data_IF_383365661762
#
_entry.id   IF_383365661762
#
_cell.length_a   1.000
_cell.length_b   1.000
_cell.length_c   1.000
_cell.angle_alpha   90.00
_cell.angle_beta   90.00
_cell.angle_gamma   90.00
#
_symmetry.space_group_name_H-M   'P 1'
#
loop_
_entity.id
_entity.type
_entity.pdbx_description
1 polymer ?
#
# COMPACT_ATOMS: atom_id res chain seq x y z
N UNK A 1 18.60 -11.61 -5.69
CA UNK A 1 17.32 -11.17 -5.73
C UNK A 1 17.13 -9.42 -5.54
N UNK A 2 18.10 -8.90 -4.54
CA UNK A 2 18.69 -7.51 -4.33
C UNK A 2 18.43 -7.23 -5.70
N UNK A 3 19.40 -6.91 -6.80
CA UNK A 3 19.72 -6.47 -7.90
C UNK A 3 18.28 -6.14 -9.16
N UNK A 4 17.19 -7.25 -9.34
CA UNK A 4 16.38 -7.72 -9.30
C UNK A 4 15.34 -6.64 -9.27
N UNK A 5 14.99 -6.62 -7.91
CA UNK A 5 14.18 -5.76 -7.11
C UNK A 5 14.33 -4.37 -7.39
N UNK A 6 16.07 -4.05 -7.20
CA UNK A 6 16.62 -2.27 -7.34
C UNK A 6 16.16 -1.41 -8.78
N UNK A 7 16.19 -2.81 -9.82
CA UNK A 7 15.89 -2.21 -11.21
C UNK A 7 14.20 -2.47 -11.32
N UNK A 8 13.31 -2.98 -10.54
CA UNK A 8 12.02 -2.31 -10.66
C UNK A 8 12.00 -1.05 -9.62
N UNK A 9 12.69 -0.71 -8.74
CA UNK A 9 12.56 0.24 -7.90
C UNK A 9 12.78 1.70 -8.44
N UNK A 10 13.83 1.72 -9.09
CA UNK A 10 14.41 2.55 -9.43
C UNK A 10 13.89 3.54 -10.38
N UNK A 11 13.15 2.74 -11.71
CA UNK A 11 12.29 3.85 -12.56
C UNK A 11 11.01 4.38 -11.68
N UNK A 12 10.63 3.99 -10.72
CA UNK A 12 9.27 4.19 -9.74
C UNK A 12 9.62 5.48 -9.04
N UNK A 13 10.80 5.42 -8.32
CA UNK A 13 11.52 6.63 -7.73
C UNK A 13 11.40 8.03 -8.51
N UNK A 14 11.06 8.12 -9.71
CA UNK A 14 10.95 9.12 -10.57
C UNK A 14 9.71 9.23 -10.93
N UNK A 15 8.66 8.14 -10.43
CA UNK A 15 7.05 9.05 -10.24
C UNK A 15 6.95 9.81 -9.01
N UNK A 16 5.96 10.88 -9.24
CA UNK A 16 5.70 12.13 -9.26
C UNK A 16 5.65 12.17 -7.67
N UNK A 17 4.92 11.05 -6.97
CA UNK A 17 3.91 10.73 -5.18
C UNK A 17 5.35 10.49 -4.97
N UNK A 18 6.61 9.11 -5.39
CA UNK A 18 7.50 9.21 -4.67
C UNK A 18 8.38 10.15 -4.62
N UNK A 19 8.73 10.61 -5.60
CA UNK A 19 9.74 11.72 -5.61
C UNK A 19 9.80 12.93 -5.07
N UNK A 20 8.54 13.52 -5.19
CA UNK A 20 8.48 14.63 -3.95
C UNK A 20 7.17 14.67 -3.44
N UNK A 21 6.72 13.39 -3.23
CA UNK A 21 5.05 13.46 -2.67
C UNK A 21 5.15 13.57 -0.45
N UNK A 22 4.23 14.29 -0.73
CA UNK A 22 4.03 13.93 0.94
C UNK A 22 3.57 13.03 1.09
N UNK A 23 3.80 12.15 2.52
CA UNK A 23 3.18 11.00 3.22
C UNK A 23 2.54 11.00 4.28
N UNK A 24 1.91 9.61 4.07
CA UNK A 24 0.39 9.02 5.30
C UNK A 24 0.70 7.93 5.43
N UNK A 25 1.23 7.85 7.15
CA UNK A 25 1.64 6.46 7.89
C UNK A 25 0.08 5.87 7.82
N UNK A 26 0.05 4.32 7.61
CA UNK A 26 -1.03 4.05 7.74
C UNK A 26 -1.25 3.19 8.58
N UNK A 27 0.22 2.50 9.71
CA UNK A 27 0.22 1.52 10.43
C UNK A 27 -0.78 1.86 11.79
N UNK A 28 -0.99 2.92 11.87
CA UNK A 28 -2.07 3.60 13.54
C UNK A 28 -3.26 2.87 12.65
N UNK A 29 -3.90 3.09 11.37
CA UNK A 29 -5.37 2.91 11.27
C UNK A 29 -5.41 0.77 11.49
N UNK A 30 -4.15 0.80 11.16
CA UNK A 30 -4.47 -1.01 10.82
C UNK A 30 -3.80 -1.39 12.10
N UNK A 31 -3.54 -0.67 12.98
CA UNK A 31 -2.96 -1.87 14.08
C UNK A 31 -4.05 -2.71 15.03
N UNK A 32 -5.46 -2.73 15.14
CA UNK A 32 -6.11 -3.77 14.77
C UNK A 32 -6.77 -4.43 14.01
N UNK A 33 -5.52 -4.27 12.43
CA UNK A 33 -6.62 -5.12 11.66
C UNK A 33 -5.58 -6.36 11.81
N UNK A 34 -5.95 -7.51 12.14
CA UNK A 34 -5.70 -8.90 12.29
C UNK A 34 -4.48 -9.33 11.23
N UNK A 35 -5.25 -8.71 10.04
CA UNK A 35 -4.67 -9.63 8.83
C UNK A 35 -3.11 -8.33 8.47
N UNK A 36 -2.78 -7.25 8.92
CA UNK A 36 -2.33 -6.81 8.81
C UNK A 36 -0.62 -6.67 9.07
N UNK A 37 -0.23 -7.91 8.68
CA UNK A 37 0.80 -8.47 9.42
C UNK A 37 1.11 -8.55 10.89
N UNK A 38 0.16 -9.17 11.14
CA UNK A 38 0.22 -10.13 13.09
C UNK A 38 0.25 -11.11 12.98
N UNK A 39 1.47 -11.61 14.13
CA UNK A 39 1.91 -12.71 14.26
C UNK A 39 0.91 -13.41 15.46
N UNK A 40 0.51 -14.87 15.85
CA UNK A 40 -0.36 -15.21 16.82
C UNK A 40 -0.29 -14.71 18.12
N UNK A 41 1.34 -14.10 18.74
CA UNK A 41 1.20 -14.15 20.00
C UNK A 41 1.16 -12.18 20.17
N UNK A 42 1.06 -11.74 18.89
CA UNK A 42 0.77 -10.02 19.35
C UNK A 42 -0.36 -9.47 19.59
N UNK A 43 -0.42 -8.73 20.13
CA UNK A 43 -2.12 -7.76 20.49
C UNK A 43 -2.61 -6.87 19.70
N UNK A 44 -1.10 -6.33 18.68
CA UNK A 44 -0.95 -5.33 17.92
C UNK A 44 -0.65 -5.69 16.78
N UNK A 45 -0.84 -5.34 15.42
CA UNK A 45 -0.14 -5.26 14.36
C UNK A 45 0.83 -4.15 13.58
N UNK A 46 1.46 -4.87 12.59
CA UNK A 46 2.58 -3.86 11.85
C UNK A 46 4.02 -3.92 12.31
N UNK A 47 3.79 -5.25 13.47
CA UNK A 47 5.34 -5.25 13.67
C UNK A 47 6.22 -5.40 12.43
N UNK A 48 5.98 -5.83 11.55
CA UNK A 48 6.48 -6.58 10.14
C UNK A 48 6.41 -6.24 9.08
N UNK A 49 4.99 -5.46 8.84
CA UNK A 49 4.42 -4.54 8.08
C UNK A 49 4.07 -3.10 8.44
N UNK A 50 5.13 -2.24 7.31
CA UNK A 50 4.88 -1.05 7.12
C UNK A 50 4.25 -0.43 5.85
N UNK A 51 2.98 0.37 5.93
CA UNK A 51 2.06 0.90 5.07
C UNK A 51 2.09 2.35 5.14
N UNK A 52 2.43 3.37 3.77
CA UNK A 52 2.21 4.71 3.71
C UNK A 52 1.74 5.09 2.84
N UNK A 53 0.93 5.68 2.44
CA UNK A 53 0.39 6.78 1.03
C UNK A 53 1.73 7.78 1.12
N UNK A 54 1.73 7.84 -0.80
CA UNK A 54 2.42 9.02 -1.26
C UNK A 54 1.52 9.38 -2.01
N UNK A 55 1.72 11.08 -1.73
CA UNK A 55 1.05 11.96 -2.33
C UNK A 55 1.54 13.10 -2.96
N UNK A 56 1.38 13.48 -4.55
CA UNK A 56 2.00 14.89 -5.09
C UNK A 56 0.80 15.46 -5.41
N UNK A 57 0.01 16.86 -5.00
CA UNK A 57 -1.00 17.45 -5.17
C UNK A 57 -0.75 18.01 -6.88
N UNK A 58 0.42 18.68 -6.84
CA UNK A 58 0.56 19.07 -8.38
C UNK A 58 -0.01 18.11 -9.06
N UNK A 59 0.66 16.57 -9.23
CA UNK A 59 0.55 15.86 -10.11
C UNK A 59 -0.79 14.79 -10.03
N UNK A 60 -1.56 15.08 -8.99
CA UNK A 60 -2.26 14.33 -8.25
C UNK A 60 -2.55 12.68 -8.52
N UNK A 61 -1.19 12.36 -7.98
CA UNK A 61 -0.66 11.50 -8.02
C UNK A 61 -0.99 10.80 -6.82
N UNK A 62 -0.94 9.66 -6.43
CA UNK A 62 -1.32 8.86 -5.50
C UNK A 62 -0.69 7.55 -5.41
N UNK A 63 0.22 7.23 -4.29
CA UNK A 63 0.70 5.57 -4.34
C UNK A 63 0.79 4.97 -3.08
N UNK A 64 0.39 3.68 -2.69
CA UNK A 64 0.25 3.00 -2.03
C UNK A 64 1.46 1.89 -1.33
N UNK A 65 2.58 2.29 -0.72
CA UNK A 65 4.07 1.56 -0.45
C UNK A 65 3.57 0.80 0.67
N UNK A 66 3.99 -0.46 0.75
CA UNK A 66 3.47 -1.36 1.90
C UNK A 66 5.01 -2.57 1.66
N UNK A 67 5.71 -2.49 2.98
CA UNK A 67 6.98 -3.21 3.37
C UNK A 67 6.48 -4.64 4.23
N UNK A 68 7.05 -5.71 3.57
CA UNK A 68 7.15 -6.57 5.00
C UNK A 68 8.81 -7.06 5.18
N UNK A 69 8.89 -6.11 6.63
CA UNK A 69 10.29 -6.11 7.00
C UNK A 69 10.83 -7.52 7.68
N UNK A 70 9.98 -8.34 8.18
CA UNK A 70 10.33 -9.71 8.29
C UNK A 70 11.12 -10.38 7.41
N UNK A 71 12.40 -10.78 7.75
CA UNK A 71 13.02 -12.06 7.16
C UNK A 71 12.59 -13.34 6.87
N UNK A 72 11.77 -13.65 7.19
CA UNK A 72 11.28 -15.07 7.42
C UNK A 72 10.18 -15.29 7.13
N UNK A 73 8.99 -14.59 7.09
CA UNK A 73 7.35 -14.73 7.48
C UNK A 73 6.92 -14.15 5.91
N UNK A 74 5.76 -14.93 5.42
CA UNK A 74 5.38 -14.77 4.23
C UNK A 74 4.22 -14.32 4.96
N UNK A 75 3.87 -13.14 4.73
CA UNK A 75 2.47 -12.52 4.81
C UNK A 75 1.06 -12.84 3.48
N UNK A 76 0.99 -14.13 3.79
CA UNK A 76 -0.12 -14.66 2.41
C UNK A 76 -1.09 -13.74 2.45
N UNK A 77 -2.07 -13.35 3.75
CA UNK A 77 -3.02 -12.37 3.64
C UNK A 77 -3.56 -11.45 4.27
N UNK A 78 -2.62 -10.65 3.78
CA UNK A 78 -2.36 -9.20 3.96
C UNK A 78 -3.12 -8.31 3.64
N UNK A 79 -3.72 -7.39 4.08
CA UNK A 79 -4.51 -6.31 4.31
C UNK A 79 -4.03 -4.97 4.36
N UNK A 80 -4.43 -3.96 3.68
CA UNK A 80 -4.00 -2.72 4.32
C UNK A 80 -5.55 -1.84 4.31
N UNK A 81 -5.63 -1.62 5.12
CA UNK A 81 -6.88 -0.53 5.69
C UNK A 81 -7.02 0.88 5.33
N UNK A 82 -7.53 1.21 4.41
CA UNK A 82 -7.25 3.20 4.11
C UNK A 82 -8.39 3.39 4.74
N UNK A 83 -7.80 4.43 5.53
CA UNK A 83 -9.06 5.08 6.61
C UNK A 83 -9.72 6.31 5.67
N UNK A 84 -10.80 6.93 6.01
CA UNK A 84 -11.44 7.97 5.40
C UNK A 84 -10.78 9.43 5.84
N UNK A 85 -9.84 9.23 6.20
CA UNK A 85 -9.32 10.57 6.66
C UNK A 85 -8.05 10.88 5.58
N UNK A 86 -7.58 9.27 5.32
CA UNK A 86 -6.20 9.20 4.38
C UNK A 86 -6.95 9.16 2.69
N UNK A 87 -8.22 9.00 2.36
CA UNK A 87 -8.77 9.25 1.32
C UNK A 87 -9.01 10.63 0.70
N UNK A 88 -9.50 11.84 2.13
CA UNK A 88 -9.36 13.12 2.16
C UNK A 88 -8.15 13.84 2.51
N UNK A 89 -7.14 13.38 2.54
CA UNK A 89 -5.76 13.75 2.57
C UNK A 89 -5.27 13.67 1.13
N UNK A 90 -5.74 12.64 0.79
CA UNK A 90 -4.64 12.21 -0.89
C UNK A 90 -5.92 13.30 -1.77
N UNK A 91 -7.29 13.28 -1.24
CA UNK A 91 -8.36 14.02 -2.25
C UNK A 91 -9.31 12.91 -3.72
N UNK A 92 -8.79 11.29 -2.82
CA UNK A 92 -9.91 10.37 -4.02
C UNK A 92 -11.18 10.56 -3.16
N UNK A 93 -12.22 11.01 -3.49
CA UNK A 93 -13.38 11.38 -3.12
C UNK A 93 -14.69 10.32 -3.84
N UNK A 94 -13.99 9.81 -4.93
CA UNK A 94 -15.23 8.91 -5.70
C UNK A 94 -15.58 7.86 -4.63
N UNK A 95 -16.59 7.05 -5.61
CA UNK A 95 -17.38 5.97 -4.68
C UNK A 95 -16.13 4.73 -5.49
N UNK A 96 -15.64 4.54 -5.99
CA UNK A 96 -14.61 3.94 -6.70
C UNK A 96 -12.97 4.47 -6.87
N UNK A 97 -11.96 2.90 -6.71
CA UNK A 97 -10.82 3.29 -6.87
C UNK A 97 -9.89 2.32 -7.78
N UNK A 98 -9.27 2.86 -8.53
CA UNK A 98 -9.02 2.30 -9.60
C UNK A 98 -7.48 1.87 -8.73
N UNK A 99 -6.91 0.53 -8.38
CA UNK A 99 -5.71 0.04 -7.92
C UNK A 99 -4.67 -0.55 -9.41
N UNK A 100 -3.44 -0.30 -9.12
CA UNK A 100 -2.56 -0.25 -10.54
C UNK A 100 -1.29 -0.88 -10.20
N UNK A 101 -0.91 -2.18 -9.62
CA UNK A 101 0.34 -2.48 -9.47
C UNK A 101 1.65 -2.09 -9.79
N UNK A 102 2.40 -0.99 -9.55
CA UNK A 102 3.72 -0.71 -10.66
C UNK A 102 5.05 -1.41 -10.31
N UNK A 103 4.78 -2.65 -9.48
CA UNK A 103 5.93 -3.43 -9.08
C UNK A 103 5.70 -4.63 -10.07
N UNK A 104 4.44 -5.07 -10.86
CA UNK A 104 4.61 -5.85 -11.92
C UNK A 104 3.18 -5.13 -13.10
N UNK A 105 3.48 -4.74 -13.88
CA UNK A 105 2.83 -4.86 -14.99
C UNK A 105 1.84 -6.09 -15.85
N UNK A 106 2.22 -6.89 -15.72
CA UNK A 106 1.33 -7.82 -15.65
C UNK A 106 -0.01 -8.49 -14.77
N UNK A 107 0.07 -7.66 -13.60
CA UNK A 107 -0.80 -7.56 -12.81
C UNK A 107 -2.23 -6.79 -13.09
N UNK A 108 -3.39 -7.25 -13.41
CA UNK A 108 -4.27 -6.06 -13.86
C UNK A 108 -5.09 -5.20 -12.80
N UNK A 109 -5.22 -4.36 -13.82
CA UNK A 109 -6.13 -3.28 -12.54
C UNK A 109 -7.36 -3.52 -12.22
N UNK A 110 -7.28 -3.20 -10.99
CA UNK A 110 -8.65 -3.48 -10.57
C UNK A 110 -9.47 -2.39 -9.65
N UNK A 111 -10.47 -2.48 -9.86
CA UNK A 111 -11.46 -1.27 -9.33
C UNK A 111 -11.94 -1.74 -8.04
N UNK A 112 -12.14 -1.16 -7.12
CA UNK A 112 -12.57 -1.23 -6.00
C UNK A 112 -13.96 -0.39 -5.75
N UNK A 113 -14.52 -0.96 -4.49
CA UNK A 113 -15.70 0.71 -3.91
C UNK A 113 -14.38 0.62 -2.87
N UNK A 114 -14.93 2.21 -2.54
CA UNK A 114 -13.70 2.94 -1.62
C UNK A 114 -13.90 2.43 -0.05
N UNK A 115 -15.39 1.82 0.11
CA UNK A 115 -15.52 1.41 1.04
C UNK A 115 -15.28 -0.09 1.81
N UNK A 116 -14.94 -0.72 0.67
CA UNK A 116 -14.61 -1.92 0.55
C UNK A 116 -12.93 -1.83 1.13
N UNK A 117 -12.53 -0.67 0.72
CA UNK A 117 -11.00 -0.58 0.74
C UNK A 117 -10.79 -0.13 2.15
N UNK A 118 -11.49 0.73 3.03
CA UNK A 118 -11.83 1.17 4.53
C UNK A 118 -11.93 -0.02 5.10
N UNK A 119 -13.12 -1.18 4.94
CA UNK A 119 -13.87 -1.67 6.11
C UNK A 119 -12.89 -2.68 5.93
N UNK A 120 -12.52 -3.47 4.51
CA UNK A 120 -11.86 -4.80 4.41
C UNK A 120 -10.61 -4.61 4.10
N UNK A 121 -9.93 -3.70 3.65
CA UNK A 121 -8.90 -3.41 3.22
C UNK A 121 -8.29 -3.84 1.68
N UNK A 122 -7.61 -3.61 0.88
CA UNK A 122 -6.43 -3.52 0.00
C UNK A 122 -6.08 -5.05 0.18
N UNK A 123 -6.03 -5.85 -0.31
CA UNK A 123 -5.49 -7.73 -0.53
C UNK A 123 -3.90 -7.57 -1.62
N UNK A 124 -2.57 -7.53 -0.65
CA UNK A 124 -1.60 -7.57 -1.23
C UNK A 124 -1.03 -8.87 -0.59
N UNK A 125 -0.45 -9.66 -0.45
CA UNK A 125 0.77 -10.70 -0.16
C UNK A 125 1.63 -10.09 -0.71
N UNK A 126 2.36 -10.20 0.56
CA UNK A 126 3.72 -9.81 0.33
C UNK A 126 4.81 -11.41 1.25
N UNK A 127 5.42 -11.47 0.29
CA UNK A 127 6.85 -12.09 0.77
C UNK A 127 7.68 -11.50 1.86
N UNK A 128 8.33 -12.01 2.70
CA UNK A 128 9.91 -11.84 3.33
C UNK A 128 10.42 -10.73 2.84
N UNK A 129 10.89 -9.80 2.96
CA UNK A 129 11.58 -8.19 2.08
C UNK A 129 10.86 -7.74 1.26
N UNK A 130 9.67 -8.24 0.72
CA UNK A 130 9.35 -7.42 -0.34
C UNK A 130 8.56 -6.37 -0.03
N UNK A 131 8.49 -5.54 -1.32
CA UNK A 131 7.58 -4.22 -0.71
C UNK A 131 6.52 -4.32 -1.96
N UNK A 132 5.39 -3.52 -1.71
CA UNK A 132 4.71 -2.96 -2.85
C UNK A 132 4.30 -1.51 -3.33
N UNK A 133 4.05 -2.03 -4.57
CA UNK A 133 4.27 -0.69 -4.92
C UNK A 133 2.66 -0.01 -5.51
N UNK A 134 1.50 0.50 -5.04
CA UNK A 134 0.13 0.61 -5.87
C UNK A 134 -0.22 1.72 -5.95
N UNK A 135 -0.61 1.95 -7.30
CA UNK A 135 -0.83 3.51 -7.94
C UNK A 135 -2.78 3.35 -7.36
N UNK A 136 -3.23 4.17 -6.61
CA UNK A 136 -4.54 4.75 -6.49
C UNK A 136 -4.95 5.96 -7.38
N UNK A 137 -5.65 5.28 -7.79
CA UNK A 137 -6.42 6.79 -8.50
C UNK A 137 -8.13 6.80 -8.56
N UNK A 138 -8.40 8.27 -8.58
CA UNK A 138 -10.04 7.96 -8.56
C UNK A 138 -11.00 7.80 -10.11
N UNK A 139 -11.94 6.94 -9.90
CA UNK A 139 -12.86 6.39 -10.87
C UNK A 139 -13.96 7.57 -11.44
#
# INVERSE_FOLDING_TARGET
LGDVYKRQLLPLMQHPALDRGDFYGLNWANMKNTTFGREPAEDTSGHWVYAMLRHDARARATVLVVGNLSPNINFYNLRISIPQHAFGWCGIQTDRVRVRNLMDAEDEERIFERRELMDCGLSHPLKPGHVGVLELSAV
#
